data_IF_007901741708
#
_entry.id   IF_007901741708
#
_cell.length_a   1.000
_cell.length_b   1.000
_cell.length_c   1.000
_cell.angle_alpha   90.00
_cell.angle_beta   90.00
_cell.angle_gamma   90.00
#
_symmetry.space_group_name_H-M   'P 1'
#
loop_
_entity.id
_entity.type
_entity.pdbx_description
1 polymer ?
#
# COMPACT_ATOMS: atom_id res chain seq x y z
N UNK A 1 27.01 -55.73 58.36
CA UNK A 1 27.29 -54.22 57.32
C UNK A 1 26.32 -54.69 56.60
N UNK A 2 25.83 -53.43 56.33
CA UNK A 2 24.90 -53.37 55.48
C UNK A 2 24.41 -52.50 54.21
N UNK A 3 24.49 -53.49 53.48
CA UNK A 3 24.46 -52.96 51.73
C UNK A 3 23.07 -51.87 51.68
N UNK A 4 22.97 -51.03 51.25
CA UNK A 4 22.26 -49.96 50.87
C UNK A 4 22.04 -49.52 48.92
N UNK A 5 20.60 -50.30 49.14
CA UNK A 5 20.22 -50.43 47.48
C UNK A 5 19.38 -49.44 47.08
N UNK A 6 19.98 -48.01 46.35
CA UNK A 6 19.59 -47.41 45.73
C UNK A 6 18.90 -47.44 44.69
N UNK A 7 17.38 -47.33 44.64
CA UNK A 7 16.36 -48.01 43.73
C UNK A 7 16.08 -46.33 42.82
N UNK A 8 16.81 -46.11 41.80
CA UNK A 8 16.42 -44.83 40.90
C UNK A 8 15.23 -45.05 39.92
N UNK A 9 14.37 -44.75 40.55
CA UNK A 9 12.97 -44.72 39.73
C UNK A 9 13.25 -43.21 38.98
N UNK A 10 13.20 -43.69 37.09
CA UNK A 10 12.83 -42.39 36.21
C UNK A 10 11.75 -42.54 36.14
N UNK A 11 11.05 -41.09 36.62
CA UNK A 11 9.51 -40.77 35.86
C UNK A 11 10.28 -40.01 34.84
N UNK A 12 9.85 -40.49 33.74
CA UNK A 12 9.70 -40.24 32.42
C UNK A 12 8.67 -38.73 32.22
N UNK A 13 8.92 -37.30 32.36
CA UNK A 13 8.32 -36.78 31.37
C UNK A 13 6.97 -36.38 30.79
N UNK A 14 5.70 -36.68 31.72
CA UNK A 14 4.85 -36.73 30.53
C UNK A 14 4.39 -35.10 29.83
N UNK A 15 4.82 -35.27 28.89
CA UNK A 15 4.34 -33.76 28.00
C UNK A 15 2.86 -33.48 28.17
N UNK A 16 2.67 -32.22 28.65
CA UNK A 16 1.05 -31.90 28.61
C UNK A 16 0.47 -31.25 27.40
N UNK A 17 -0.79 -32.62 27.17
CA UNK A 17 -1.34 -32.56 25.63
C UNK A 17 -1.60 -31.02 25.50
N UNK A 18 -2.19 -30.16 24.32
CA UNK A 18 -2.60 -29.52 24.35
C UNK A 18 -3.96 -29.14 24.64
N UNK A 19 -4.60 -28.44 25.49
CA UNK A 19 -6.21 -28.63 25.99
C UNK A 19 -6.53 -27.51 24.56
N UNK A 20 -7.66 -28.22 24.16
CA UNK A 20 -8.27 -27.95 23.12
C UNK A 20 -9.30 -26.81 23.37
N UNK A 21 -8.86 -25.58 23.45
CA UNK A 21 -9.85 -24.12 23.51
C UNK A 21 -11.02 -24.61 22.89
N UNK A 22 -12.44 -24.74 23.69
CA UNK A 22 -13.47 -24.69 23.16
C UNK A 22 -14.21 -23.37 22.44
N UNK A 23 -14.86 -23.39 22.10
CA UNK A 23 -15.59 -22.38 20.85
C UNK A 23 -15.91 -21.14 21.62
N UNK A 24 -16.78 -21.29 22.61
CA UNK A 24 -17.02 -20.46 23.97
C UNK A 24 -15.79 -19.56 24.26
N UNK A 25 -14.82 -19.68 24.25
CA UNK A 25 -13.67 -18.13 24.68
C UNK A 25 -13.50 -17.42 23.49
N UNK A 26 -13.73 -17.57 22.24
CA UNK A 26 -13.38 -16.48 21.39
C UNK A 26 -14.43 -15.37 21.96
N UNK A 27 -13.92 -14.54 23.00
CA UNK A 27 -14.61 -12.96 23.39
C UNK A 27 -14.71 -12.08 22.06
N UNK A 28 -16.11 -11.71 22.08
CA UNK A 28 -16.44 -10.82 21.26
C UNK A 28 -15.53 -9.07 20.78
N UNK A 29 -15.52 -8.97 19.44
CA UNK A 29 -14.50 -7.84 19.26
C UNK A 29 -14.64 -6.77 20.54
N UNK A 30 -15.82 -6.19 21.15
CA UNK A 30 -15.42 -5.71 22.71
C UNK A 30 -14.64 -5.45 23.41
N UNK A 31 -13.81 -6.71 23.33
CA UNK A 31 -12.75 -6.92 24.56
C UNK A 31 -11.86 -6.37 24.09
N UNK A 32 -11.35 -5.71 22.65
CA UNK A 32 -10.45 -5.28 22.30
C UNK A 32 -9.95 -3.38 22.56
N UNK A 33 -10.65 -3.08 22.56
CA UNK A 33 -11.30 -1.57 22.92
C UNK A 33 -11.59 -1.53 24.37
N UNK A 34 -11.96 -2.22 25.03
CA UNK A 34 -11.54 -2.09 26.48
C UNK A 34 -10.10 -2.12 27.11
N UNK A 35 -9.26 -3.18 26.16
CA UNK A 35 -8.11 -3.60 26.47
C UNK A 35 -7.46 -2.42 26.04
N UNK A 36 -7.36 -1.87 24.46
CA UNK A 36 -6.39 -0.80 23.55
C UNK A 36 -6.87 0.78 24.04
N UNK A 37 -8.28 1.08 24.50
CA UNK A 37 -8.92 2.19 24.38
C UNK A 37 -9.54 2.28 22.98
N UNK A 38 -10.40 3.35 22.50
CA UNK A 38 -10.89 3.96 21.73
C UNK A 38 -8.99 4.43 20.64
N UNK A 39 -9.13 4.08 19.18
CA UNK A 39 -8.46 4.69 18.70
C UNK A 39 -8.52 6.29 18.79
N UNK A 40 -7.32 6.52 19.25
CA UNK A 40 -6.48 8.15 19.26
C UNK A 40 -7.54 9.20 18.60
N UNK A 41 -7.19 8.70 17.06
CA UNK A 41 -6.90 9.32 15.67
C UNK A 41 -6.93 8.63 14.58
N UNK A 42 -7.81 8.21 14.15
CA UNK A 42 -7.48 7.34 12.69
C UNK A 42 -7.35 8.50 11.57
N UNK A 43 -6.26 8.70 11.11
CA UNK A 43 -5.54 9.49 9.89
C UNK A 43 -6.45 8.89 8.62
N UNK A 44 -7.55 9.50 8.34
CA UNK A 44 -8.41 8.83 7.13
C UNK A 44 -7.66 9.31 5.78
N UNK A 45 -7.91 8.16 4.43
CA UNK A 45 -7.53 9.09 3.29
C UNK A 45 -7.98 10.12 2.62
N UNK A 46 -8.96 10.90 2.83
CA UNK A 46 -9.91 11.76 3.23
C UNK A 46 -8.85 12.92 3.34
N UNK A 47 -8.38 12.86 4.43
CA UNK A 47 -7.87 13.81 5.38
C UNK A 47 -6.77 13.96 4.45
N UNK A 48 -5.70 12.71 4.54
CA UNK A 48 -4.57 12.89 3.19
C UNK A 48 -4.91 13.59 1.83
N UNK A 49 -5.91 13.14 1.48
CA UNK A 49 -6.31 14.36 -0.17
C UNK A 49 -6.44 15.40 0.60
N UNK A 50 -7.50 15.85 1.42
CA UNK A 50 -7.43 17.13 1.95
C UNK A 50 -5.63 17.86 1.92
N UNK A 51 -5.75 17.40 2.74
CA UNK A 51 -3.57 17.76 3.36
C UNK A 51 -3.05 17.82 2.11
N UNK A 52 -3.68 17.38 1.08
CA UNK A 52 -2.44 17.04 -0.21
C UNK A 52 -1.06 16.14 -0.09
N UNK A 53 -1.09 15.06 0.47
CA UNK A 53 -0.28 14.29 0.71
C UNK A 53 -0.64 12.70 -0.44
N UNK A 54 -2.18 13.16 -0.70
CA UNK A 54 -2.83 12.26 -1.86
C UNK A 54 -3.39 13.07 -2.79
N UNK A 55 -3.11 12.71 -4.40
CA UNK A 55 -3.61 13.27 -4.82
C UNK A 55 -4.64 12.56 -5.52
N UNK A 56 -6.18 13.00 -5.29
CA UNK A 56 -7.16 12.13 -6.66
C UNK A 56 -6.97 11.97 -7.69
N UNK A 57 -6.98 11.33 -8.86
CA UNK A 57 -6.87 10.94 -9.79
C UNK A 57 -8.46 10.18 -10.51
N UNK A 58 -9.12 9.51 -9.31
CA UNK A 58 -10.37 8.63 -9.67
C UNK A 58 -11.19 9.38 -11.11
N UNK A 59 -11.26 10.72 -11.25
CA UNK A 59 -11.99 11.02 -12.34
C UNK A 59 -11.38 10.65 -13.97
N UNK A 60 -9.86 10.86 -13.99
CA UNK A 60 -9.13 10.48 -15.40
C UNK A 60 -9.02 8.67 -15.10
N UNK A 61 -8.70 8.07 -13.84
CA UNK A 61 -8.76 6.28 -14.04
C UNK A 61 -10.29 6.20 -14.33
N UNK A 62 -11.21 6.74 -14.47
CA UNK A 62 -12.93 6.28 -14.53
C UNK A 62 -12.77 5.98 -16.32
N UNK A 63 -12.03 7.02 -16.79
CA UNK A 63 -12.20 7.53 -18.18
C UNK A 63 -10.74 6.02 -18.68
N UNK A 64 -9.64 5.94 -18.25
CA UNK A 64 -8.90 5.08 -18.55
C UNK A 64 -9.79 3.71 -18.08
N UNK A 65 -10.85 3.12 -17.21
CA UNK A 65 -11.58 2.19 -17.42
C UNK A 65 -11.18 1.28 -16.07
N UNK A 66 -10.73 2.17 -14.93
CA UNK A 66 -10.33 1.74 -13.71
C UNK A 66 -11.44 2.02 -13.28
N UNK A 67 -11.89 0.84 -12.48
CA UNK A 67 -12.97 1.15 -11.62
C UNK A 67 -13.13 2.18 -10.06
N UNK A 68 -11.75 1.18 -9.27
CA UNK A 68 -11.79 1.80 -8.24
C UNK A 68 -10.97 3.10 -8.14
N UNK A 69 -11.50 4.25 -7.06
CA UNK A 69 -11.13 5.33 -6.50
C UNK A 69 -9.59 5.19 -6.58
N UNK A 70 -9.02 6.11 -7.00
CA UNK A 70 -7.33 5.59 -7.24
C UNK A 70 -6.92 7.45 -6.88
N UNK A 71 -5.47 7.15 -5.98
CA UNK A 71 -4.93 8.30 -5.62
C UNK A 71 -3.62 8.03 -6.05
N UNK A 72 -2.84 9.24 -5.96
CA UNK A 72 -1.23 8.80 -6.34
C UNK A 72 -0.68 9.73 -5.27
N UNK A 73 0.25 9.40 -4.11
CA UNK A 73 1.28 10.02 -3.33
C UNK A 73 1.83 11.28 -3.84
N UNK A 74 2.36 12.30 -3.17
CA UNK A 74 2.76 13.78 -3.88
C UNK A 74 4.25 13.37 -4.23
N UNK A 75 5.00 12.63 -3.71
CA UNK A 75 6.11 12.22 -4.71
C UNK A 75 5.91 11.59 -6.10
N UNK A 76 5.07 10.55 -6.08
CA UNK A 76 5.12 9.91 -7.16
C UNK A 76 4.08 10.84 -8.42
N UNK A 77 3.28 11.89 -7.90
CA UNK A 77 2.98 12.40 -8.72
C UNK A 77 4.24 14.14 -9.31
N UNK A 78 5.08 14.27 -8.50
CA UNK A 78 6.10 15.18 -8.72
C UNK A 78 6.80 14.28 -9.60
N UNK A 79 7.19 13.25 -9.17
CA UNK A 79 8.12 12.86 -10.44
C UNK A 79 7.64 11.90 -11.56
N UNK A 80 6.38 11.50 -12.10
CA UNK A 80 5.94 11.27 -13.13
C UNK A 80 5.18 11.53 -13.89
N UNK A 81 4.13 12.68 -13.08
CA UNK A 81 2.55 13.38 -13.37
C UNK A 81 3.37 15.25 -13.45
N UNK A 82 3.54 15.69 -12.51
CA UNK A 82 3.96 17.45 -12.63
C UNK A 82 4.97 18.00 -13.68
N UNK A 83 4.19 18.62 -14.57
CA UNK A 83 4.71 19.25 -15.44
C UNK A 83 4.26 21.41 -15.73
N UNK A 84 5.28 21.82 -15.28
CA UNK A 84 5.15 23.02 -15.30
C UNK A 84 5.26 24.44 -16.50
N UNK A 85 4.47 24.64 -17.26
CA UNK A 85 5.27 26.02 -18.31
C UNK A 85 6.63 26.21 -18.48
N UNK A 86 7.52 26.42 -17.34
CA UNK A 86 8.71 26.71 -17.13
C UNK A 86 9.49 25.20 -17.93
N UNK A 87 8.83 24.47 -16.99
CA UNK A 87 9.48 22.45 -17.51
C UNK A 87 9.04 22.85 -19.84
N UNK A 88 8.03 23.02 -19.61
CA UNK A 88 8.00 23.34 -21.15
C UNK A 88 8.86 24.11 -22.23
N UNK A 89 9.20 25.33 -21.21
CA UNK A 89 10.08 26.20 -21.80
C UNK A 89 11.31 25.36 -22.11
N UNK A 90 11.85 24.77 -20.81
CA UNK A 90 12.98 24.66 -20.84
C UNK A 90 13.85 22.90 -21.47
N UNK A 91 13.05 22.29 -21.84
CA UNK A 91 12.65 20.68 -22.08
C UNK A 91 11.98 20.77 -23.40
N UNK A 92 10.84 20.16 -23.34
CA UNK A 92 9.62 20.08 -24.52
C UNK A 92 8.53 19.86 -24.01
N UNK A 93 7.58 20.13 -24.75
CA UNK A 93 6.04 20.45 -23.88
C UNK A 93 5.39 19.32 -23.60
N UNK A 94 4.98 19.41 -22.38
CA UNK A 94 3.96 18.15 -22.40
C UNK A 94 3.39 18.57 -21.36
N UNK A 95 1.78 18.08 -21.26
CA UNK A 95 1.06 18.67 -20.25
C UNK A 95 0.93 17.29 -19.36
N UNK A 96 0.04 17.98 -18.09
CA UNK A 96 -0.23 16.63 -16.99
C UNK A 96 -1.03 15.20 -17.17
N UNK A 97 -2.20 15.85 -18.33
CA UNK A 97 -3.22 15.15 -18.22
C UNK A 97 -2.65 14.00 -19.13
N UNK A 98 -2.09 14.25 -20.36
CA UNK A 98 -1.23 13.11 -20.83
C UNK A 98 0.05 12.35 -20.17
N UNK A 99 0.35 12.65 -19.18
CA UNK A 99 1.40 12.04 -18.29
C UNK A 99 0.51 11.32 -17.58
N UNK A 100 -0.11 11.52 -16.61
CA UNK A 100 -1.53 11.52 -15.87
C UNK A 100 -1.66 9.73 -16.81
N UNK A 101 -2.72 10.01 -17.81
CA UNK A 101 -2.77 9.05 -18.84
C UNK A 101 -1.95 7.78 -19.05
N UNK A 102 -0.46 8.38 -19.29
CA UNK A 102 0.46 7.05 -19.23
C UNK A 102 0.61 6.46 -17.79
N UNK A 103 0.48 6.84 -16.64
CA UNK A 103 0.47 6.39 -15.87
C UNK A 103 -0.71 5.28 -15.34
N UNK A 104 -1.64 6.03 -15.49
CA UNK A 104 -3.33 5.01 -15.60
C UNK A 104 -3.16 4.09 -16.61
N UNK A 105 -2.41 4.09 -17.77
CA UNK A 105 -3.36 3.35 -18.77
C UNK A 105 -1.84 2.17 -18.44
N UNK A 106 -0.87 2.01 -17.70
CA UNK A 106 0.58 1.66 -17.36
C UNK A 106 -0.03 0.47 -16.13
N UNK A 107 -0.87 1.22 -15.38
CA UNK A 107 -1.35 0.76 -13.91
C UNK A 107 -2.29 -0.16 -14.41
N UNK A 108 -3.49 0.08 -15.40
CA UNK A 108 -4.06 -1.15 -16.55
C UNK A 108 -3.79 -1.84 -16.46
N UNK A 109 -2.96 -1.95 -17.93
CA UNK A 109 -2.24 -3.25 -18.20
C UNK A 109 -1.43 -4.36 -16.98
N UNK A 110 -0.45 -3.43 -16.16
CA UNK A 110 -0.06 -4.22 -15.06
C UNK A 110 -1.43 -5.02 -13.99
N UNK A 111 -2.55 -4.43 -13.70
CA UNK A 111 -3.57 -4.84 -12.84
C UNK A 111 -4.14 -6.34 -13.30
N UNK A 112 -4.04 -6.58 -14.93
CA UNK A 112 -4.56 -8.12 -14.97
C UNK A 112 -3.42 -8.65 -14.81
N UNK A 113 -2.18 -8.84 -14.40
CA UNK A 113 -1.52 -9.88 -13.46
C UNK A 113 -2.69 -10.57 -11.79
N UNK A 114 -3.45 -9.42 -11.16
CA UNK A 114 -3.72 -9.90 -10.43
C UNK A 114 -2.59 -9.41 -9.26
N UNK A 115 -3.71 -8.98 -7.64
CA UNK A 115 -2.45 -9.13 -6.65
C UNK A 115 -3.08 -7.50 -5.94
N UNK A 116 -2.51 -7.76 -4.79
CA UNK A 116 -2.94 -6.78 -3.79
C UNK A 116 -1.76 -5.08 -3.83
N UNK A 117 -0.87 -5.99 -3.90
CA UNK A 117 0.66 -4.85 -4.36
C UNK A 117 1.09 -5.05 -5.78
N UNK A 118 1.05 -4.31 -6.81
CA UNK A 118 2.21 -4.57 -8.12
C UNK A 118 2.74 -3.25 -8.46
N UNK A 119 3.75 -3.83 -8.71
CA UNK A 119 4.93 -2.78 -9.70
C UNK A 119 4.92 -2.67 -11.16
N UNK A 120 4.96 -1.51 -11.40
CA UNK A 120 4.73 -1.24 -12.61
C UNK A 120 5.45 -0.04 -12.93
N UNK A 121 6.50 0.17 -14.80
CA UNK A 121 7.13 0.44 -15.02
C UNK A 121 6.24 1.47 -16.55
N UNK A 122 7.16 2.51 -16.40
CA UNK A 122 6.53 3.80 -17.66
C UNK A 122 7.94 4.65 -17.93
N UNK A 123 7.69 4.91 -18.92
CA UNK A 123 8.61 6.25 -20.01
C UNK A 123 8.29 7.39 -19.46
N UNK A 124 8.83 8.27 -18.77
CA UNK A 124 8.79 9.58 -18.42
C UNK A 124 10.01 10.79 -18.44
N UNK A 125 9.93 11.85 -19.19
CA UNK A 125 11.07 12.95 -19.34
C UNK A 125 11.23 13.36 -17.76
N UNK A 126 12.45 13.32 -17.46
CA UNK A 126 12.61 13.96 -16.00
C UNK A 126 12.24 15.07 -15.92
N UNK A 127 11.60 15.76 -14.71
CA UNK A 127 11.39 17.18 -14.50
C UNK A 127 12.57 18.23 -14.03
N UNK A 128 13.08 18.93 -14.06
CA UNK A 128 14.04 20.08 -13.58
C UNK A 128 15.39 20.12 -14.55
N UNK A 129 15.37 19.16 -15.11
CA UNK A 129 16.65 18.95 -16.33
C UNK A 129 16.64 19.89 -17.38
N UNK A 130 17.53 19.65 -18.21
CA UNK A 130 17.66 20.32 -19.48
C UNK A 130 17.39 18.96 -20.62
N UNK A 131 17.74 17.60 -20.06
CA UNK A 131 17.21 16.63 -21.01
C UNK A 131 15.81 16.31 -21.71
N UNK A 132 15.59 16.22 -22.43
CA UNK A 132 14.37 15.49 -23.08
C UNK A 132 13.98 14.40 -23.46
N UNK A 133 15.08 13.58 -23.03
CA UNK A 133 15.22 11.71 -23.28
C UNK A 133 14.26 11.33 -21.84
N UNK A 134 13.44 10.42 -22.40
CA UNK A 134 12.66 9.54 -21.40
C UNK A 134 13.38 8.60 -20.66
N UNK A 135 13.06 8.28 -19.45
CA UNK A 135 13.95 7.68 -18.46
C UNK A 135 12.79 6.17 -17.92
N UNK A 136 13.25 5.18 -17.83
CA UNK A 136 12.27 4.33 -17.16
C UNK A 136 12.27 4.70 -15.78
N UNK A 137 11.10 4.92 -15.09
CA UNK A 137 10.43 5.33 -13.57
C UNK A 137 9.84 3.97 -13.37
N UNK A 138 9.52 3.21 -12.13
CA UNK A 138 9.26 2.36 -11.50
C UNK A 138 7.91 3.02 -10.63
N UNK A 139 6.64 2.44 -10.43
CA UNK A 139 5.61 2.53 -9.75
C UNK A 139 5.43 1.27 -8.88
N UNK A 140 4.87 1.62 -7.43
CA UNK A 140 4.01 0.83 -7.08
C UNK A 140 2.42 1.30 -7.17
N UNK A 141 1.51 0.23 -6.92
CA UNK A 141 -0.08 0.16 -6.41
C UNK A 141 -0.35 -0.60 -5.58
N UNK A 142 -1.01 -0.11 -4.80
CA UNK A 142 -1.19 -0.92 -3.65
C UNK A 142 -3.01 -0.74 -3.44
N UNK A 143 -3.65 -1.83 -3.62
CA UNK A 143 -5.04 -2.19 -3.81
C UNK A 143 -5.70 -2.32 -2.16
N UNK A 144 -5.97 -1.55 -1.08
CA UNK A 144 -6.52 -1.70 0.37
C UNK A 144 -7.77 -1.19 0.35
N UNK A 145 -7.91 -1.07 1.74
CA UNK A 145 -9.54 -0.71 2.12
C UNK A 145 -9.56 0.55 2.25
N UNK A 146 -10.55 1.54 1.82
CA UNK A 146 -10.70 3.21 1.55
C UNK A 146 -11.25 3.18 3.18
N UNK A 147 -11.33 4.49 3.43
CA UNK A 147 -12.13 4.82 4.63
C UNK A 147 -13.50 4.60 5.41
N UNK A 148 -14.61 3.39 4.17
CA UNK A 148 -15.64 2.81 4.58
C UNK A 148 -15.57 1.52 4.30
N UNK A 149 -14.08 0.97 3.91
CA UNK A 149 -13.81 -0.95 3.50
C UNK A 149 -13.94 -0.92 2.26
N UNK A 150 -14.66 0.40 1.31
CA UNK A 150 -14.17 0.15 -0.28
C UNK A 150 -12.72 -0.04 -0.34
N UNK A 151 -12.65 -0.84 -1.75
CA UNK A 151 -11.22 -1.03 -2.47
C UNK A 151 -11.09 0.32 -2.84
N UNK A 152 -9.87 0.81 -2.77
CA UNK A 152 -9.06 2.16 -3.37
C UNK A 152 -8.04 1.37 -3.68
N UNK A 153 -7.06 2.23 -4.57
CA UNK A 153 -5.46 2.22 -5.14
C UNK A 153 -5.08 3.13 -4.88
N UNK A 154 -3.76 3.12 -4.85
CA UNK A 154 -2.93 4.16 -3.98
C UNK A 154 -1.33 3.89 -5.06
N UNK A 155 -1.52 5.07 -5.73
CA UNK A 155 0.26 4.77 -6.63
C UNK A 155 1.43 5.61 -5.57
N UNK A 156 1.65 4.98 -5.51
CA UNK A 156 3.74 5.68 -4.89
C UNK A 156 4.73 5.06 -5.33
N UNK A 157 5.94 5.77 -4.89
CA UNK A 157 7.21 5.49 -5.29
C UNK A 157 7.42 3.91 -4.52
N UNK A 158 8.54 3.56 -5.19
CA UNK A 158 8.59 2.12 -4.83
C UNK A 158 8.99 1.60 -3.36
N UNK A 159 9.46 2.52 -2.70
CA UNK A 159 10.41 2.61 -1.83
C UNK A 159 9.56 3.75 -0.68
N UNK A 160 8.20 3.84 -1.21
CA UNK A 160 7.02 4.66 -0.06
C UNK A 160 6.31 3.10 0.56
N UNK A 161 5.98 3.00 1.82
CA UNK A 161 5.32 1.99 2.57
C UNK A 161 4.12 2.93 2.72
#
# INVERSE_FOLDING_TARGET
>A
MAATTITTTNDAGRCPTPRKLTKEQISEPQDIFEIFGEPIHTYTRQQAIDDGFLIDVSSMANEAGIVFPVAMTRAAWADCVEWTDADSKRQTYQDEAGRLWDVLWMLKLAARRGGSEIRFQLYRVPRGGRGIKPRLAVLKAICGPGDAGEPVITICMPDED
#
